data_IF_337900174545
#
_entry.id   IF_337900174545
#
_cell.length_a   1.000
_cell.length_b   1.000
_cell.length_c   1.000
_cell.angle_alpha   90.00
_cell.angle_beta   90.00
_cell.angle_gamma   90.00
#
_symmetry.space_group_name_H-M   'P 1'
#
loop_
_entity.id
_entity.type
_entity.pdbx_description
1 polymer ?
#
# COMPACT_ATOMS: atom_id res chain seq x y z
N UNK A 1 -31.39 -8.64 3.32
CA UNK A 1 -30.36 -7.77 3.30
C UNK A 1 -29.91 -7.62 2.22
N UNK A 2 -29.79 -6.74 0.90
CA UNK A 2 -29.77 -6.64 -0.04
C UNK A 2 -28.14 -6.29 -0.09
N UNK A 3 -27.18 -7.02 -0.09
CA UNK A 3 -25.77 -7.10 -0.60
C UNK A 3 -25.76 -6.10 -1.99
N UNK A 4 -25.46 -4.72 -2.09
CA UNK A 4 -25.32 -3.99 -2.69
C UNK A 4 -23.75 -4.28 -3.43
N UNK A 5 -23.61 -5.03 -4.55
CA UNK A 5 -22.60 -5.79 -5.48
C UNK A 5 -21.87 -4.42 -5.83
N UNK A 6 -20.84 -3.61 -4.77
CA UNK A 6 -20.09 -2.17 -5.54
C UNK A 6 -19.45 -2.40 -6.73
N UNK A 7 -20.16 -1.84 -7.22
CA UNK A 7 -19.76 -1.66 -8.79
C UNK A 7 -17.87 -1.35 -8.87
N UNK A 8 -17.29 -1.91 -8.80
CA UNK A 8 -15.40 -2.15 -8.82
C UNK A 8 -15.50 -0.82 -10.13
N UNK A 9 -15.21 0.33 -8.74
CA UNK A 9 -14.71 1.59 -9.83
C UNK A 9 -13.61 1.39 -9.72
N UNK A 10 -13.46 1.04 -10.99
CA UNK A 10 -11.53 1.45 -11.69
C UNK A 10 -10.86 2.64 -11.28
N UNK A 11 -10.62 2.73 -10.02
CA UNK A 11 -9.62 3.35 -9.40
C UNK A 11 -8.77 3.93 -10.49
N UNK A 12 -8.23 5.37 -10.42
CA UNK A 12 -6.73 5.73 -11.63
C UNK A 12 -6.02 6.40 -10.79
N UNK A 13 -5.21 7.05 -11.42
CA UNK A 13 -3.85 7.81 -11.11
C UNK A 13 -4.34 8.92 -10.12
N UNK A 14 -5.35 9.02 -11.04
CA UNK A 14 -5.66 10.82 -9.77
C UNK A 14 -6.33 10.58 -8.82
N UNK A 15 -7.32 9.51 -8.77
CA UNK A 15 -7.75 9.11 -7.23
C UNK A 15 -6.83 8.68 -6.21
N UNK A 16 -5.17 7.85 -6.29
CA UNK A 16 -4.38 7.59 -5.50
C UNK A 16 -3.61 8.93 -5.12
N UNK A 17 -3.40 9.91 -5.74
CA UNK A 17 -2.61 11.52 -6.03
C UNK A 17 -3.61 12.47 -5.02
N UNK A 18 -4.88 12.01 -4.77
CA UNK A 18 -6.15 13.15 -4.17
C UNK A 18 -5.84 12.47 -2.90
N UNK A 19 -5.12 11.46 -2.07
CA UNK A 19 -5.34 10.84 -0.76
C UNK A 19 -4.29 12.03 -0.14
N UNK A 20 -5.34 12.22 1.12
CA UNK A 20 -4.97 12.53 1.75
C UNK A 20 -3.33 12.84 2.54
N UNK A 21 -2.65 13.86 2.98
CA UNK A 21 -0.93 13.23 3.51
C UNK A 21 -1.43 12.50 4.37
N UNK A 22 -0.08 11.52 4.41
CA UNK A 22 0.40 10.34 5.75
C UNK A 22 -0.45 9.04 5.33
N UNK A 23 -1.25 8.89 4.00
CA UNK A 23 -2.08 8.48 3.75
C UNK A 23 -0.96 7.15 2.77
N UNK A 24 -0.46 5.88 3.24
CA UNK A 24 0.25 5.08 2.28
C UNK A 24 -1.03 4.13 1.52
N UNK A 25 -1.15 4.35 0.02
CA UNK A 25 -1.51 3.05 -0.57
C UNK A 25 -1.19 2.92 -1.81
N UNK A 26 -1.44 1.97 -2.37
CA UNK A 26 -0.68 0.88 -3.66
C UNK A 26 -2.03 1.23 -4.44
N UNK A 27 -1.87 1.68 -5.89
CA UNK A 27 -2.85 1.20 -6.96
C UNK A 27 -2.02 0.18 -7.85
N UNK A 28 -3.10 -0.97 -7.80
CA UNK A 28 -2.61 -2.61 -8.30
C UNK A 28 -4.15 -2.57 -9.52
N UNK A 29 -4.03 -3.17 -10.77
CA UNK A 29 -4.99 -3.70 -11.70
C UNK A 29 -6.36 -2.50 -11.22
N UNK A 30 -6.25 -1.37 -10.89
CA UNK A 30 -7.39 -0.65 -11.02
C UNK A 30 -8.25 -0.03 -9.58
N UNK A 31 -7.52 -0.44 -8.33
CA UNK A 31 -7.95 -0.99 -7.62
C UNK A 31 -6.68 -0.14 -6.08
N UNK A 32 -7.22 0.29 -5.36
CA UNK A 32 -6.39 0.91 -4.20
C UNK A 32 -6.13 0.10 -3.00
N UNK A 33 -4.84 -0.23 -2.39
CA UNK A 33 -4.81 -1.13 -1.39
C UNK A 33 -4.09 -0.30 -0.23
N UNK A 34 -5.00 0.28 0.71
CA UNK A 34 -4.55 1.01 2.20
C UNK A 34 -3.12 -0.09 2.77
N UNK A 35 -2.18 0.61 2.90
CA UNK A 35 -1.29 -0.25 3.84
C UNK A 35 -1.35 -0.12 5.00
N UNK A 36 -1.37 -0.82 5.83
CA UNK A 36 -1.30 -0.92 7.23
C UNK A 36 0.58 -0.78 7.62
N UNK A 37 0.24 0.12 9.12
CA UNK A 37 1.87 0.86 9.29
C UNK A 37 2.55 -0.65 9.47
N UNK A 38 3.99 -0.58 9.26
CA UNK A 38 4.87 -1.61 9.13
C UNK A 38 5.37 -2.27 11.01
N UNK A 39 4.86 -3.00 11.34
CA UNK A 39 5.18 -3.58 12.53
C UNK A 39 7.25 -3.46 12.68
N UNK A 40 7.75 -3.48 14.25
CA UNK A 40 8.66 -3.93 14.59
C UNK A 40 9.53 -5.07 13.54
N UNK A 41 8.90 -5.86 13.82
CA UNK A 41 9.41 -7.41 12.68
C UNK A 41 9.67 -7.33 11.19
N UNK A 42 8.41 -6.53 10.85
CA UNK A 42 8.84 -6.23 9.11
C UNK A 42 10.59 -5.08 9.20
N UNK A 43 10.33 -3.76 9.99
CA UNK A 43 11.24 -3.32 9.87
C UNK A 43 13.03 -3.81 10.44
N UNK A 44 13.25 -4.79 11.33
CA UNK A 44 14.34 -5.80 11.51
C UNK A 44 14.66 -6.26 9.98
N UNK A 45 13.41 -7.03 10.09
CA UNK A 45 13.36 -7.66 8.47
C UNK A 45 14.41 -6.73 7.21
N UNK A 46 13.70 -5.75 6.83
CA UNK A 46 14.36 -4.42 6.27
C UNK A 46 16.07 -4.58 6.68
N UNK A 47 15.73 -3.61 7.67
CA UNK A 47 17.22 -3.43 8.35
C UNK A 47 18.14 -4.57 8.04
N UNK A 48 17.97 -5.51 8.29
CA UNK A 48 18.89 -6.90 8.11
C UNK A 48 19.16 -6.86 6.75
N UNK A 49 18.26 -7.40 5.50
CA UNK A 49 18.34 -7.46 4.19
C UNK A 49 19.06 -6.01 2.99
N UNK A 50 19.03 -4.51 4.19
CA UNK A 50 19.62 -3.26 3.60
C UNK A 50 21.37 -3.71 4.23
N UNK A 51 21.41 -3.78 4.92
CA UNK A 51 22.43 -3.66 5.86
C UNK A 51 23.42 -5.09 4.83
N UNK A 52 23.01 -6.45 5.05
CA UNK A 52 23.67 -7.20 4.36
C UNK A 52 24.09 -7.19 2.63
N UNK A 53 23.40 -5.86 2.15
CA UNK A 53 23.27 -5.54 0.85
C UNK A 53 24.74 -4.40 0.68
N UNK A 54 25.40 -3.91 1.72
CA UNK A 54 26.20 -2.75 1.80
C UNK A 54 27.64 -3.21 1.72
N UNK A 55 27.83 -4.79 1.85
CA UNK A 55 28.95 -5.36 2.41
C UNK A 55 29.22 -6.41 0.94
N UNK A 56 29.14 -5.69 0.05
CA UNK A 56 29.95 -5.97 -1.24
C UNK A 56 30.83 -5.26 -2.46
#
# INVERSE_FOLDING_TARGET
>A
MDQAISQERICTIDDIYALPDGQQAELIDGQIYYMAPPGAKHQRILSFLHLGTVAK
#
